data_IF_547995372972
#
_entry.id   IF_547995372972
#
_cell.length_a   1.000
_cell.length_b   1.000
_cell.length_c   1.000
_cell.angle_alpha   90.00
_cell.angle_beta   90.00
_cell.angle_gamma   90.00
#
_symmetry.space_group_name_H-M   'P 1'
#
loop_
_entity.id
_entity.type
_entity.pdbx_description
1 polymer ?
#
# COMPACT_ATOMS: atom_id res chain seq x y z
N UNK A 1 18.93 -33.41 31.62
CA UNK A 1 19.87 -32.12 30.64
C UNK A 1 18.58 -31.31 29.78
N UNK A 2 18.26 -31.62 28.82
CA UNK A 2 16.95 -30.88 28.25
C UNK A 2 16.14 -29.80 28.47
N UNK A 3 15.49 -30.62 29.69
CA UNK A 3 14.27 -29.71 30.49
C UNK A 3 15.07 -28.46 31.43
N UNK A 4 16.53 -28.16 31.91
CA UNK A 4 16.92 -27.08 32.55
C UNK A 4 17.67 -25.81 30.92
N UNK A 5 17.73 -26.40 29.83
CA UNK A 5 18.07 -25.91 29.04
C UNK A 5 16.74 -25.06 28.37
N UNK A 6 15.13 -25.60 28.18
CA UNK A 6 14.22 -24.89 28.25
C UNK A 6 13.93 -24.02 28.92
N UNK A 7 14.20 -24.33 30.15
CA UNK A 7 13.61 -23.34 31.43
C UNK A 7 14.65 -21.70 31.40
N UNK A 8 16.13 -22.25 30.98
CA UNK A 8 16.89 -20.99 30.76
C UNK A 8 16.62 -19.98 29.17
N UNK A 9 16.11 -20.64 28.32
CA UNK A 9 15.50 -20.58 27.13
C UNK A 9 14.26 -19.65 27.33
N UNK A 10 13.18 -19.74 28.07
CA UNK A 10 12.02 -18.97 28.62
C UNK A 10 11.89 -18.14 29.58
N UNK A 11 13.10 -18.13 30.27
CA UNK A 11 13.75 -17.58 31.48
C UNK A 11 14.70 -15.77 30.31
N UNK A 12 15.11 -16.23 29.56
CA UNK A 12 16.20 -15.11 29.20
C UNK A 12 15.12 -14.57 27.61
N UNK A 13 13.71 -15.14 27.61
CA UNK A 13 12.55 -14.46 26.63
C UNK A 13 11.89 -13.72 27.45
N UNK A 14 11.41 -13.94 28.90
CA UNK A 14 10.77 -13.06 30.16
C UNK A 14 11.70 -12.03 30.53
N UNK A 15 12.99 -11.69 30.25
CA UNK A 15 13.90 -10.55 30.43
C UNK A 15 13.84 -9.44 29.39
N UNK A 16 13.76 -9.93 28.47
CA UNK A 16 13.77 -8.74 27.17
C UNK A 16 12.73 -7.91 27.38
N UNK A 17 11.04 -8.34 28.01
CA UNK A 17 10.27 -7.61 27.92
C UNK A 17 10.08 -6.74 28.94
N UNK A 18 10.52 -6.46 29.92
CA UNK A 18 10.53 -5.47 30.62
C UNK A 18 11.15 -4.36 30.68
N UNK A 19 12.41 -3.79 29.97
CA UNK A 19 13.23 -2.74 29.42
C UNK A 19 12.22 -2.24 28.70
N UNK A 20 11.73 -0.69 28.96
CA UNK A 20 11.03 0.66 27.72
C UNK A 20 12.22 0.74 27.01
N UNK A 21 12.29 0.26 26.24
CA UNK A 21 12.90 0.49 24.50
C UNK A 21 11.69 0.90 23.75
N UNK A 22 11.80 2.58 23.47
CA UNK A 22 10.97 3.41 22.41
C UNK A 22 10.67 1.88 21.40
N UNK A 23 9.63 1.71 20.61
CA UNK A 23 9.21 1.23 19.88
C UNK A 23 9.88 1.48 18.42
N UNK A 24 10.92 0.76 18.33
CA UNK A 24 11.63 0.93 16.78
C UNK A 24 11.01 0.46 15.83
N UNK A 25 10.88 1.32 15.12
CA UNK A 25 9.59 1.28 13.88
C UNK A 25 10.06 0.43 13.46
N UNK A 26 9.26 -0.99 13.65
CA UNK A 26 9.54 -1.92 12.84
C UNK A 26 9.87 -2.35 11.32
N UNK A 27 11.07 -1.60 10.88
CA UNK A 27 11.16 -2.15 9.11
C UNK A 27 10.34 -2.84 8.92
N UNK A 28 9.57 -2.97 8.05
CA UNK A 28 8.78 -3.55 7.24
C UNK A 28 8.85 -5.24 7.13
N UNK A 29 8.02 -5.80 8.22
CA UNK A 29 8.71 -7.25 9.03
C UNK A 29 9.39 -8.36 8.39
N UNK A 30 10.46 -8.76 8.81
CA UNK A 30 11.19 -9.84 7.75
C UNK A 30 10.26 -11.33 7.55
N UNK A 31 9.04 -11.52 8.19
CA UNK A 31 7.65 -12.10 8.01
C UNK A 31 6.78 -11.33 6.77
N UNK A 32 6.90 -10.41 6.47
CA UNK A 32 6.17 -9.79 5.57
C UNK A 32 6.74 -9.93 4.55
N UNK A 33 8.35 -9.77 4.16
CA UNK A 33 9.08 -10.03 2.89
C UNK A 33 8.94 -11.55 2.94
N UNK A 34 8.79 -12.74 3.75
CA UNK A 34 8.77 -13.91 3.56
C UNK A 34 7.46 -14.33 3.04
N UNK A 35 6.51 -13.83 3.56
CA UNK A 35 4.83 -14.07 2.65
C UNK A 35 4.99 -13.67 1.35
N UNK A 36 4.66 -14.98 0.46
CA UNK A 36 4.60 -15.70 -0.68
C UNK A 36 3.56 -14.27 -1.60
N UNK A 37 2.64 -13.66 -0.86
CA UNK A 37 1.59 -12.36 -1.56
C UNK A 37 2.53 -11.08 -1.67
N UNK A 38 3.14 -10.92 -0.37
CA UNK A 38 3.26 -9.53 -0.45
C UNK A 38 4.03 -9.05 -2.02
N UNK A 39 5.16 -9.33 -2.19
CA UNK A 39 5.58 -8.93 -3.69
C UNK A 39 4.76 -8.81 -4.75
N UNK A 40 4.13 -9.45 -4.97
CA UNK A 40 2.78 -9.86 -6.07
C UNK A 40 1.55 -8.57 -5.65
N UNK A 41 1.05 -7.91 -3.89
CA UNK A 41 0.45 -7.24 -3.73
C UNK A 41 0.76 -5.81 -4.27
N UNK A 42 2.25 -5.93 -3.79
CA UNK A 42 3.32 -4.35 -4.69
C UNK A 42 2.96 -4.30 -5.75
N UNK A 43 3.48 -4.95 -6.46
CA UNK A 43 3.55 -5.20 -8.26
C UNK A 43 1.72 -4.98 -8.81
N UNK A 44 0.89 -5.41 -8.17
CA UNK A 44 -0.66 -5.05 -8.35
C UNK A 44 -1.52 -3.82 -7.87
N UNK A 45 -1.06 -3.13 -6.60
CA UNK A 45 -1.91 -2.03 -6.33
C UNK A 45 -0.77 -0.54 -6.03
N UNK A 46 0.56 -0.71 -5.39
CA UNK A 46 0.83 0.40 -5.88
C UNK A 46 1.09 1.02 -6.94
N UNK A 47 1.42 0.61 -8.26
CA UNK A 47 1.02 1.42 -9.71
C UNK A 47 -0.01 2.70 -9.80
N UNK A 48 -0.81 1.53 -8.97
CA UNK A 48 -2.39 2.41 -9.05
C UNK A 48 -2.11 3.99 -7.99
N UNK A 49 -2.18 3.10 -6.62
CA UNK A 49 -1.60 4.40 -5.60
C UNK A 49 -0.39 5.25 -6.19
N UNK A 50 0.54 4.59 -6.74
CA UNK A 50 1.59 6.05 -7.15
C UNK A 50 0.92 6.87 -8.21
N UNK A 51 0.16 6.49 -8.77
CA UNK A 51 -0.26 7.35 -10.55
C UNK A 51 -1.69 8.73 -9.43
N UNK A 52 -2.25 7.81 -8.79
CA UNK A 52 -3.15 8.74 -7.84
C UNK A 52 -2.30 9.76 -7.05
N UNK A 53 -0.81 9.86 -6.83
CA UNK A 53 -0.15 10.37 -5.84
C UNK A 53 0.51 11.65 -7.33
N UNK A 54 0.67 10.94 -8.14
CA UNK A 54 1.96 11.72 -9.14
C UNK A 54 0.78 12.49 -9.95
N UNK A 55 -0.67 12.11 -9.70
CA UNK A 55 -1.95 13.13 -10.59
C UNK A 55 -2.13 14.34 -9.21
N UNK A 56 -1.83 14.48 -8.01
CA UNK A 56 -2.21 14.86 -6.97
C UNK A 56 -1.84 17.00 -7.20
N UNK A 57 -0.26 17.26 -7.62
CA UNK A 57 -0.54 18.24 -7.97
C UNK A 57 -0.97 18.92 -9.17
N UNK A 58 -1.57 18.03 -10.44
CA UNK A 58 -2.56 18.37 -11.19
C UNK A 58 -4.00 18.80 -10.96
N UNK A 59 -4.50 17.84 -9.69
CA UNK A 59 -5.53 18.07 -9.03
C UNK A 59 -5.31 19.31 -8.23
N UNK A 60 -4.22 19.57 -7.17
CA UNK A 60 -4.35 21.03 -7.14
C UNK A 60 -4.49 21.96 -8.02
N UNK A 61 -3.55 22.33 -8.97
CA UNK A 61 -4.05 23.79 -9.73
C UNK A 61 -4.87 23.43 -10.58
N UNK A 62 -5.84 22.46 -10.86
CA UNK A 62 -6.98 22.29 -11.23
C UNK A 62 -8.00 23.26 -10.22
N UNK A 63 -8.18 22.70 -9.14
CA UNK A 63 -9.02 23.18 -7.98
C UNK A 63 -8.34 24.40 -7.59
N UNK A 64 -7.53 24.67 -7.91
CA UNK A 64 -7.17 26.63 -7.70
C UNK A 64 -7.32 27.44 -8.93
N UNK A 65 -7.85 26.93 -10.25
CA UNK A 65 -7.51 27.67 -11.27
C UNK A 65 -9.26 27.50 -11.55
N UNK A 66 -10.20 26.61 -10.71
CA UNK A 66 -11.53 26.13 -10.81
C UNK A 66 -11.84 25.46 -12.50
N UNK A 67 -10.82 24.78 -12.91
CA UNK A 67 -10.88 23.68 -13.65
C UNK A 67 -11.51 22.51 -13.67
N UNK A 68 -12.75 22.46 -13.48
CA UNK A 68 -13.83 21.47 -13.05
C UNK A 68 -13.53 20.21 -14.05
N UNK A 69 -13.70 20.49 -15.05
CA UNK A 69 -13.53 19.31 -16.23
C UNK A 69 -12.69 18.24 -15.93
N UNK A 70 -11.76 18.92 -16.27
CA UNK A 70 -10.13 18.45 -15.98
C UNK A 70 -9.89 17.96 -14.54
N UNK A 71 -10.40 18.42 -13.82
CA UNK A 71 -10.52 17.56 -12.20
C UNK A 71 -11.67 16.50 -12.17
N UNK A 72 -12.35 16.93 -13.24
CA UNK A 72 -13.31 15.93 -13.11
C UNK A 72 -13.13 14.45 -13.93
N UNK A 73 -11.99 14.96 -15.20
CA UNK A 73 -11.45 13.63 -15.56
C UNK A 73 -10.73 12.42 -14.42
N UNK A 74 -9.64 13.50 -13.76
CA UNK A 74 -8.82 12.93 -12.43
C UNK A 74 -9.89 12.18 -11.37
N UNK A 75 -10.49 13.16 -11.53
CA UNK A 75 -11.77 12.05 -10.22
C UNK A 75 -12.05 10.70 -10.36
N UNK A 76 -12.82 10.43 -11.95
CA UNK A 76 -13.63 9.62 -12.95
C UNK A 76 -12.54 8.63 -13.24
N UNK A 77 -11.20 8.73 -13.26
CA UNK A 77 -10.49 8.21 -13.46
C UNK A 77 -9.27 7.23 -12.50
N UNK A 78 -8.12 8.49 -12.86
CA UNK A 78 -6.71 8.26 -11.51
C UNK A 78 -7.36 7.78 -10.23
N UNK A 79 -7.89 8.72 -9.66
CA UNK A 79 -8.47 9.13 -8.54
C UNK A 79 -9.43 7.37 -7.75
N UNK A 80 -10.35 7.35 -8.23
CA UNK A 80 -11.14 5.80 -8.65
C UNK A 80 -10.94 4.77 -9.02
N UNK A 81 -9.63 5.19 -9.79
CA UNK A 81 -9.07 3.54 -9.61
C UNK A 81 -8.17 2.80 -8.65
N UNK A 82 -7.50 4.12 -7.55
CA UNK A 82 -7.42 4.14 -6.52
C UNK A 82 -8.01 3.45 -5.22
N UNK A 83 -9.12 3.82 -5.17
CA UNK A 83 -9.62 3.85 -4.19
C UNK A 83 -9.36 1.97 -3.89
N UNK A 84 -10.04 1.18 -4.78
CA UNK A 84 -9.60 -0.42 -4.19
C UNK A 84 -8.32 -1.32 -3.88
N UNK A 85 -7.09 -0.51 -4.87
CA UNK A 85 -5.82 -0.89 -4.41
C UNK A 85 -5.73 -0.08 -3.07
N UNK A 86 -5.65 0.83 -2.58
CA UNK A 86 -5.38 1.17 -0.94
C UNK A 86 -5.79 0.47 -0.24
N UNK A 87 -7.21 -0.14 -0.23
CA UNK A 87 -7.75 -0.92 0.77
C UNK A 87 -7.64 -2.40 0.42
N UNK A 88 -7.05 -2.88 -0.70
CA UNK A 88 -6.41 -4.08 -1.04
C UNK A 88 -5.18 -4.14 -0.80
N UNK A 89 -4.49 -3.17 -0.67
CA UNK A 89 -3.05 -3.16 -0.02
C UNK A 89 -2.90 -3.05 1.24
N UNK A 90 -3.37 -2.42 2.10
CA UNK A 90 -3.44 -2.32 3.54
C UNK A 90 -4.10 -3.97 3.24
N UNK A 91 -4.84 -4.44 3.04
CA UNK A 91 -5.66 -5.26 3.76
C UNK A 91 -4.61 -7.06 3.23
N UNK A 92 -3.65 -7.08 2.48
CA UNK A 92 -2.53 -7.58 2.35
C UNK A 92 -1.33 -7.96 3.04
N UNK A 93 -1.34 -6.55 3.88
CA UNK A 93 0.19 -6.19 4.95
C UNK A 93 -0.67 -7.18 6.42
N UNK A 94 -1.93 -7.51 6.47
CA UNK A 94 -2.39 -8.12 7.46
C UNK A 94 -1.68 -9.85 7.64
N UNK A 95 -1.24 -10.19 6.49
CA UNK A 95 -1.52 -11.56 6.42
C UNK A 95 -1.80 -12.74 5.99
N UNK A 96 -3.08 -12.14 5.37
CA UNK A 96 -4.09 -12.87 5.48
C UNK A 96 -4.33 -14.18 6.10
N UNK A 97 -4.68 -14.30 7.16
CA UNK A 97 -5.00 -15.01 8.09
C UNK A 97 -3.30 -15.81 9.07
N UNK A 98 -2.31 -14.94 8.54
CA UNK A 98 -1.31 -14.99 9.55
C UNK A 98 -1.46 -13.87 10.13
N UNK A 99 -1.22 -13.98 11.81
CA UNK A 99 -1.12 -13.21 12.61
C UNK A 99 -0.19 -12.26 12.79
N UNK A 100 0.15 -11.43 11.61
CA UNK A 100 1.12 -10.38 11.39
C UNK A 100 0.42 -9.09 12.19
N UNK A 101 0.52 -8.73 13.19
CA UNK A 101 -0.19 -7.32 13.95
C UNK A 101 0.74 -6.14 13.31
N UNK A 102 0.45 -5.92 12.41
CA UNK A 102 1.19 -4.88 11.34
C UNK A 102 0.55 -3.41 12.34
N UNK A 103 1.07 -3.06 13.21
CA UNK A 103 0.46 -1.70 13.46
C UNK A 103 -0.37 -0.42 12.57
N UNK A 104 0.69 -0.36 11.89
CA UNK A 104 0.29 1.03 10.43
C UNK A 104 -0.79 0.63 10.18
N UNK A 105 -0.90 -0.67 9.90
CA UNK A 105 -1.98 -1.42 8.78
C UNK A 105 -3.33 -0.72 8.70
N UNK A 106 -3.28 -0.05 10.51
CA UNK A 106 -4.94 0.23 10.68
C UNK A 106 -4.75 1.65 10.31
N UNK A 107 -3.78 2.33 10.15
CA UNK A 107 -3.76 3.92 9.99
C UNK A 107 -3.96 3.69 8.30
N UNK A 108 -3.34 3.17 7.91
CA UNK A 108 -3.78 2.29 6.27
C UNK A 108 -4.76 2.20 5.87
N UNK A 109 -6.04 1.68 6.58
CA UNK A 109 -7.34 1.23 6.49
C UNK A 109 -8.15 2.49 6.32
N UNK A 110 -7.77 3.25 7.80
CA UNK A 110 -8.10 4.82 8.06
C UNK A 110 -8.09 5.79 6.68
N UNK A 111 -6.63 5.51 6.49
CA UNK A 111 -6.48 6.54 5.39
C UNK A 111 -7.40 6.28 4.22
N UNK A 112 -7.10 4.87 3.83
CA UNK A 112 -8.04 4.83 2.63
C UNK A 112 -9.28 4.75 2.49
N UNK A 113 -10.17 4.93 3.59
CA UNK A 113 -11.55 5.37 3.87
C UNK A 113 -11.80 6.85 3.81
N UNK A 114 -10.74 7.56 4.21
CA UNK A 114 -10.86 9.11 4.37
C UNK A 114 -10.32 9.01 2.88
N UNK A 115 -9.82 8.63 2.09
CA UNK A 115 -9.40 8.99 0.56
C UNK A 115 -10.79 8.40 -0.33
N UNK A 116 -11.03 7.28 -0.14
CA UNK A 116 -12.98 7.56 -0.58
C UNK A 116 -13.80 8.17 -0.31
N UNK A 117 -14.09 8.61 1.03
CA UNK A 117 -14.92 9.84 1.90
C UNK A 117 -14.37 11.01 0.65
N UNK A 118 -13.22 11.34 0.67
CA UNK A 118 -12.79 12.71 0.01
C UNK A 118 -12.98 12.89 -1.20
N UNK A 119 -13.15 11.74 -2.11
CA UNK A 119 -12.85 11.48 -3.22
C UNK A 119 -14.98 11.64 -3.61
N UNK A 120 -15.59 10.81 -2.88
CA UNK A 120 -17.15 11.11 -2.83
C UNK A 120 -17.62 12.47 -2.75
N UNK A 121 -16.64 13.43 -1.96
CA UNK A 121 -17.23 14.70 -1.57
C UNK A 121 -16.70 15.64 -2.68
N UNK A 122 -15.37 15.60 -3.67
CA UNK A 122 -14.92 15.71 -4.63
C UNK A 122 -15.98 15.71 -5.73
N UNK A 123 -16.26 14.42 -6.03
CA UNK A 123 -17.45 14.05 -6.93
C UNK A 123 -18.51 14.94 -7.12
N UNK A 124 -19.01 15.05 -5.69
CA UNK A 124 -20.65 15.77 -5.39
C UNK A 124 -20.14 17.32 -5.56
N UNK A 125 -19.09 18.14 -5.04
CA UNK A 125 -18.59 19.57 -5.41
C UNK A 125 -18.22 20.12 -6.85
N UNK A 126 -17.87 18.53 -7.61
CA UNK A 126 -17.83 19.37 -9.00
C UNK A 126 -18.93 19.55 -9.62
N UNK A 127 -19.87 18.44 -9.00
CA UNK A 127 -21.23 18.06 -10.06
C UNK A 127 -22.05 19.46 -9.61
N UNK A 128 -21.70 20.56 -8.60
CA UNK A 128 -22.07 21.90 -7.98
C UNK A 128 -21.53 22.76 -8.42
N UNK A 129 -20.22 22.70 -9.04
CA UNK A 129 -19.13 23.57 -9.49
C UNK A 129 -18.94 24.43 -8.17
N UNK A 130 -19.13 23.68 -7.11
CA UNK A 130 -18.31 24.53 -5.72
C UNK A 130 -16.86 24.44 -5.62
N UNK A 131 -16.23 25.82 -6.44
CA UNK A 131 -15.11 26.07 -5.56
C UNK A 131 -14.48 25.29 -4.51
N UNK A 132 -14.98 26.23 -3.51
CA UNK A 132 -14.70 25.67 -1.86
C UNK A 132 -14.54 24.53 -1.30
N UNK A 133 -16.01 23.83 -2.37
CA UNK A 133 -16.05 22.29 -1.74
C UNK A 133 -15.28 21.57 -2.39
N UNK A 134 -15.08 21.78 -3.74
CA UNK A 134 -13.79 21.41 -4.82
C UNK A 134 -12.21 21.17 -3.84
N UNK A 135 -11.78 22.31 -3.85
CA UNK A 135 -10.65 22.69 -3.05
C UNK A 135 -10.16 22.03 -1.32
N UNK A 136 -11.42 22.24 -0.44
CA UNK A 136 -11.41 21.19 0.68
C UNK A 136 -11.25 19.46 0.49
N UNK A 137 -11.99 19.27 -0.64
CA UNK A 137 -11.94 18.04 -0.76
C UNK A 137 -10.56 17.22 -1.45
N UNK A 138 -9.82 18.51 -2.42
CA UNK A 138 -8.57 18.11 -2.76
C UNK A 138 -7.38 17.83 -1.67
N UNK A 139 -7.64 18.93 -1.19
CA UNK A 139 -6.62 19.00 0.04
C UNK A 139 -7.18 17.71 1.43
N UNK A 140 -8.35 17.04 1.34
CA UNK A 140 -8.82 15.88 2.06
C UNK A 140 -8.18 14.98 1.37
N UNK A 141 -8.21 14.59 -0.23
CA UNK A 141 -7.20 13.76 -0.96
C UNK A 141 -6.05 13.42 -0.75
N UNK A 142 -5.32 14.73 -0.67
CA UNK A 142 -3.66 14.54 -0.82
C UNK A 142 -3.11 14.40 0.63
N UNK A 143 -4.24 15.29 1.70
CA UNK A 143 -3.51 14.38 2.99
C UNK A 143 -3.96 13.00 3.47
N UNK A 144 -5.35 12.26 3.03
CA UNK A 144 -5.06 10.89 3.35
C UNK A 144 -4.03 10.03 2.26
N UNK A 145 -4.29 10.55 1.28
CA UNK A 145 -2.68 9.49 -0.06
C UNK A 145 -1.50 9.79 0.99
N UNK A 146 -0.91 11.21 1.44
CA UNK A 146 0.21 11.45 1.80
C UNK A 146 0.48 10.18 2.72
N UNK A 147 -0.42 10.60 4.29
CA UNK A 147 -0.45 10.02 4.97
C UNK A 147 -0.67 8.48 5.12
N UNK A 148 -1.21 7.90 4.23
CA UNK A 148 -1.23 6.33 3.61
C UNK A 148 -0.15 5.98 3.07
N UNK A 149 0.37 7.25 1.76
CA UNK A 149 1.79 6.58 1.60
C UNK A 149 3.29 6.42 2.86
N UNK A 150 2.80 7.62 3.79
CA UNK A 150 4.14 7.36 4.87
C UNK A 150 3.72 6.44 5.67
N UNK A 151 2.62 5.91 6.18
CA UNK A 151 2.32 5.11 7.20
C UNK A 151 2.29 3.77 6.44
N UNK A 152 2.66 3.81 4.95
CA UNK A 152 2.69 2.02 4.69
C UNK A 152 4.34 2.20 3.79
N UNK A 153 5.15 3.59 4.10
CA UNK A 153 6.13 3.28 4.24
C UNK A 153 6.90 3.34 2.44
N UNK A 154 5.74 4.04 1.57
CA UNK A 154 5.89 3.95 0.09
C UNK A 154 5.84 5.31 -0.54
N UNK A 155 6.47 6.16 0.52
CA UNK A 155 6.51 7.11 -0.25
C UNK A 155 8.04 7.67 -0.56
N UNK A 156 8.22 6.49 -1.11
CA UNK A 156 9.66 6.71 -2.32
C UNK A 156 9.08 6.55 -3.86
N UNK A 157 10.23 7.13 -4.06
CA UNK A 157 10.66 7.87 -6.29
C UNK A 157 9.12 6.85 -6.93
N UNK A 158 9.75 5.46 -6.48
CA UNK A 158 8.87 4.40 -7.25
C UNK A 158 7.75 3.98 -6.47
N UNK A 159 7.00 4.53 -5.38
CA UNK A 159 5.81 4.08 -4.86
C UNK A 159 5.67 3.12 -3.97
N UNK A 160 7.12 2.83 -3.67
CA UNK A 160 7.02 1.52 -2.31
C UNK A 160 7.06 0.18 -3.77
N UNK A 161 7.40 0.19 -5.07
CA UNK A 161 7.37 -1.01 -5.43
C UNK A 161 8.46 -1.95 -5.55
N UNK A 162 9.69 -1.16 -5.42
CA UNK A 162 10.78 -1.61 -5.23
C UNK A 162 11.66 -2.36 -6.16
N UNK A 163 13.15 -2.69 -6.06
CA UNK A 163 13.33 -4.30 -6.74
C UNK A 163 13.09 -5.51 -5.98
N UNK A 164 12.76 -6.65 -6.70
CA UNK A 164 12.92 -7.58 -5.74
C UNK A 164 14.63 -7.89 -5.96
N UNK A 165 15.03 -8.50 -4.67
CA UNK A 165 15.97 -8.96 -4.91
C UNK A 165 15.66 -10.55 -5.06
N UNK A 166 16.67 -11.07 -6.38
CA UNK A 166 16.41 -11.96 -6.53
C UNK A 166 17.57 -13.15 -6.11
N UNK A 167 18.40 -12.41 -5.65
CA UNK A 167 19.55 -13.12 -4.92
C UNK A 167 19.65 -13.68 -3.60
N UNK A 168 19.48 -14.60 -3.15
CA UNK A 168 19.63 -15.56 -2.55
C UNK A 168 18.43 -16.41 -2.25
N UNK A 169 18.69 -17.82 -2.89
CA UNK A 169 17.78 -19.14 -2.12
C UNK A 169 16.44 -18.78 -1.63
N UNK A 170 15.79 -18.78 -2.28
CA UNK A 170 13.95 -19.05 -1.79
C UNK A 170 14.41 -20.65 -2.65
N UNK A 171 14.31 -21.19 -1.08
CA UNK A 171 13.79 -22.74 -1.02
C UNK A 171 13.21 -23.32 -2.21
N UNK A 172 13.69 -24.50 -2.98
CA UNK A 172 13.50 -25.75 -3.88
C UNK A 172 12.20 -25.58 -4.47
N UNK A 173 10.99 -25.08 -3.74
CA UNK A 173 9.74 -24.68 -4.10
C UNK A 173 9.56 -23.66 -5.17
N UNK A 174 11.02 -22.47 -5.60
CA UNK A 174 11.00 -21.60 -6.39
C UNK A 174 11.31 -21.31 -7.56
N UNK A 175 11.80 -22.62 -7.81
CA UNK A 175 12.76 -23.01 -9.18
C UNK A 175 11.67 -23.33 -10.71
N UNK A 176 10.27 -23.33 -10.06
CA UNK A 176 9.59 -23.71 -11.39
C UNK A 176 9.10 -22.11 -11.71
N UNK A 177 10.51 -21.57 -12.56
CA UNK A 177 10.22 -20.66 -13.08
C UNK A 177 11.00 -21.32 -14.94
N UNK A 178 9.81 -21.94 -15.54
CA UNK A 178 9.41 -22.62 -16.42
C UNK A 178 9.32 -21.93 -17.79
N UNK A 179 10.10 -21.40 -18.66
CA UNK A 179 9.54 -19.93 -19.54
C UNK A 179 8.43 -20.62 -20.08
N UNK A 180 8.76 -22.23 -20.51
CA UNK A 180 7.48 -22.78 -21.63
C UNK A 180 6.09 -22.78 -21.01
N UNK A 181 6.02 -22.27 -19.49
CA UNK A 181 4.32 -21.94 -19.14
C UNK A 181 4.09 -20.80 -19.88
N UNK A 182 4.89 -19.64 -20.36
CA UNK A 182 4.27 -18.16 -20.55
C UNK A 182 4.30 -18.21 -22.19
N UNK A 183 4.96 -19.32 -22.63
CA UNK A 183 4.57 -19.15 -24.23
C UNK A 183 3.54 -20.01 -24.86
N UNK A 184 2.37 -20.54 -24.14
CA UNK A 184 2.09 -21.26 -24.92
C UNK A 184 0.10 -20.39 -25.86
N UNK A 185 0.58 -19.11 -25.71
CA UNK A 185 -0.96 -18.56 -26.20
C UNK A 185 -0.21 -17.51 -26.93
N UNK A 186 1.13 -17.15 -27.59
CA UNK A 186 1.22 -16.77 -29.26
C UNK A 186 1.84 -17.32 -30.21
N UNK A 187 0.35 -17.89 -30.67
CA UNK A 187 0.88 -18.97 -32.08
C UNK A 187 -0.45 -19.78 -31.96
N UNK A 188 -1.63 -19.24 -31.93
CA UNK A 188 -2.55 -20.44 -32.96
C UNK A 188 -3.55 -19.42 -33.31
N UNK A 189 -3.14 -18.54 -34.41
CA UNK A 189 -4.04 -18.43 -35.62
C UNK A 189 -3.58 -18.80 -37.23
N UNK A 190 -4.18 -19.68 -37.49
CA UNK A 190 -4.26 -20.26 -39.00
C UNK A 190 -5.22 -20.61 -39.26
#
# INVERSE_FOLDING_TARGET
QRLARQRELTSQSSTVASTGAEKSEVEIDANLRANYYFPTARKRYLPRVKAAADAMPDAVAYAESNSFDELGKLANSVFDDAVGPLKLYASALTGQGLSLSVSYVKDMTRESEQFEAALGRLKKALKKRDSAGTRAAVRDLDSSLTSYRIAGRINTPDGGVGEIPTDKRVGSGFANNNPVLYQKNIGASR
#
